data_IF_425786961413
#
_entry.id   IF_425786961413
#
_cell.length_a   1.000
_cell.length_b   1.000
_cell.length_c   1.000
_cell.angle_alpha   90.00
_cell.angle_beta   90.00
_cell.angle_gamma   90.00
#
_symmetry.space_group_name_H-M   'P 1'
#
loop_
_entity.id
_entity.type
_entity.pdbx_description
1 polymer ?
#
# COMPACT_ATOMS: atom_id res chain seq x y z
N UNK A 1 -16.91 -49.10 16.39
CA UNK A 1 -17.21 -48.11 15.60
C UNK A 1 -17.90 -47.03 15.98
N UNK A 2 -17.00 -46.07 16.08
CA UNK A 2 -17.46 -44.89 16.70
C UNK A 2 -17.06 -43.58 15.82
N UNK A 3 -18.49 -42.90 15.75
CA UNK A 3 -18.13 -42.29 14.80
C UNK A 3 -17.20 -40.57 14.94
N UNK A 4 -16.18 -40.39 14.60
CA UNK A 4 -15.83 -38.89 14.66
C UNK A 4 -16.50 -37.99 14.00
N UNK A 5 -17.19 -37.20 14.81
CA UNK A 5 -18.17 -36.39 14.83
C UNK A 5 -17.26 -35.05 14.53
N UNK A 6 -16.60 -34.64 13.39
CA UNK A 6 -16.20 -33.32 12.97
C UNK A 6 -17.21 -32.57 13.53
N UNK A 7 -16.78 -31.89 14.20
CA UNK A 7 -17.22 -30.75 14.58
C UNK A 7 -16.87 -29.45 14.04
N UNK A 8 -17.67 -29.26 12.67
CA UNK A 8 -17.02 -28.28 11.69
C UNK A 8 -17.19 -26.81 12.70
N UNK A 9 -16.53 -26.36 13.06
CA UNK A 9 -16.39 -24.56 13.87
C UNK A 9 -16.52 -24.23 12.33
N UNK A 10 -17.86 -23.88 12.28
CA UNK A 10 -18.33 -22.89 11.62
C UNK A 10 -18.17 -21.34 12.26
N UNK A 11 -16.92 -20.89 11.90
CA UNK A 11 -16.21 -19.65 11.93
C UNK A 11 -16.99 -18.54 10.93
N UNK A 12 -17.91 -18.95 10.26
CA UNK A 12 -19.01 -17.80 9.68
C UNK A 12 -18.83 -16.23 11.23
N UNK A 13 -17.45 -16.24 11.53
CA UNK A 13 -17.26 -14.77 12.18
C UNK A 13 -17.31 -13.97 10.82
N UNK A 14 -18.79 -13.24 11.18
CA UNK A 14 -19.36 -12.15 10.53
C UNK A 14 -18.51 -11.17 11.06
N UNK A 15 -17.34 -10.73 10.04
CA UNK A 15 -16.29 -9.79 10.24
C UNK A 15 -16.97 -8.52 9.36
N UNK A 16 -17.17 -7.86 10.34
CA UNK A 16 -18.20 -6.68 10.11
C UNK A 16 -16.61 -5.89 8.99
N UNK A 17 -17.34 -5.63 8.01
CA UNK A 17 -16.11 -5.00 7.26
C UNK A 17 -15.71 -3.92 7.45
N UNK A 18 -14.69 -3.37 7.81
CA UNK A 18 -14.64 -2.22 8.75
C UNK A 18 -14.06 -1.79 7.52
N UNK A 19 -14.51 -0.08 7.67
CA UNK A 19 -14.14 0.94 6.89
C UNK A 19 -12.68 0.89 6.31
N UNK A 20 -12.47 0.93 7.45
CA UNK A 20 -10.58 1.30 7.72
C UNK A 20 -9.79 0.05 6.73
N UNK A 21 -10.36 -1.32 5.98
CA UNK A 21 -9.64 -2.26 5.58
C UNK A 21 -10.08 -2.11 3.76
N UNK A 22 -10.57 -0.54 3.32
CA UNK A 22 -10.56 -0.01 2.22
C UNK A 22 -9.28 1.17 2.17
N UNK A 23 -9.13 1.61 2.93
CA UNK A 23 -7.56 2.68 3.31
C UNK A 23 -6.39 1.94 2.78
N UNK A 24 -6.05 2.44 1.73
CA UNK A 24 -4.78 2.07 1.60
C UNK A 24 -3.22 2.78 2.32
N UNK A 25 -2.52 1.84 2.20
CA UNK A 25 -1.25 1.36 3.26
C UNK A 25 -0.38 2.83 3.03
N UNK A 26 -0.38 3.10 1.80
CA UNK A 26 0.19 4.54 1.27
C UNK A 26 -0.22 5.93 1.55
N UNK A 27 -1.63 5.64 1.99
CA UNK A 27 -2.17 7.34 2.60
C UNK A 27 -1.48 7.82 3.64
N UNK A 28 -1.65 6.70 4.36
CA UNK A 28 -0.59 7.05 5.64
C UNK A 28 0.72 7.96 5.26
N UNK A 29 1.42 6.92 4.57
CA UNK A 29 2.95 7.51 4.01
C UNK A 29 2.35 8.66 3.37
N UNK A 30 1.51 9.53 2.21
CA UNK A 30 1.95 10.69 1.55
C UNK A 30 1.12 11.57 3.01
N UNK A 31 0.44 11.50 3.92
CA UNK A 31 -0.03 12.24 4.91
C UNK A 31 1.28 12.65 5.56
N UNK A 32 2.42 11.74 6.02
CA UNK A 32 3.43 11.63 6.87
C UNK A 32 4.32 13.04 5.61
N UNK A 33 4.61 12.39 4.87
CA UNK A 33 5.20 13.06 3.43
C UNK A 33 4.87 14.61 3.43
N UNK A 34 3.36 14.95 3.27
CA UNK A 34 3.23 16.17 3.02
C UNK A 34 3.02 16.96 4.42
N UNK A 35 3.06 16.55 5.52
CA UNK A 35 3.44 17.11 7.05
C UNK A 35 4.42 17.28 6.59
N UNK A 36 5.76 16.55 6.55
CA UNK A 36 7.10 16.80 7.35
C UNK A 36 7.61 17.96 5.89
N UNK A 37 6.73 18.28 4.46
CA UNK A 37 7.24 19.26 3.73
C UNK A 37 6.39 20.36 4.56
N UNK A 38 5.40 20.14 4.95
CA UNK A 38 4.88 21.36 5.02
C UNK A 38 5.28 22.49 6.46
N UNK A 39 5.57 21.21 7.08
CA UNK A 39 6.57 22.00 8.64
C UNK A 39 7.57 22.69 8.23
N UNK A 40 8.26 22.41 6.90
CA UNK A 40 9.58 22.75 6.06
C UNK A 40 10.64 22.03 6.82
N UNK A 41 10.60 20.64 7.21
CA UNK A 41 11.63 19.72 7.40
C UNK A 41 12.34 19.63 5.87
N UNK A 42 13.80 19.55 5.70
CA UNK A 42 14.46 19.11 4.91
C UNK A 42 14.70 17.56 4.79
N UNK A 43 13.98 17.02 3.82
CA UNK A 43 14.37 15.35 3.46
C UNK A 43 15.03 15.01 3.28
N UNK A 44 16.26 15.93 2.64
CA UNK A 44 17.90 15.37 2.27
C UNK A 44 18.37 16.06 3.25
N UNK A 45 18.23 15.82 4.21
CA UNK A 45 18.95 16.47 5.39
C UNK A 45 19.40 15.32 6.17
N UNK A 46 20.75 15.32 6.39
CA UNK A 46 21.28 13.80 6.64
C UNK A 46 21.47 14.12 8.28
N UNK A 47 21.06 13.01 9.33
CA UNK A 47 21.17 12.91 10.56
C UNK A 47 21.76 11.50 10.85
N UNK A 48 22.27 11.79 12.38
CA UNK A 48 23.41 10.74 12.24
C UNK A 48 24.80 11.53 12.72
N UNK A 49 25.60 10.79 13.35
CA UNK A 49 26.96 10.64 13.57
C UNK A 49 27.73 9.51 13.65
N UNK A 50 28.92 9.71 12.43
CA UNK A 50 29.82 8.70 12.12
C UNK A 50 29.50 7.66 10.90
N UNK A 51 29.49 6.63 10.47
CA UNK A 51 29.65 5.31 9.28
C UNK A 51 27.96 5.46 9.17
N UNK A 52 27.05 5.18 10.18
CA UNK A 52 25.35 5.37 9.54
C UNK A 52 24.74 6.84 9.83
N UNK A 53 24.62 7.66 8.06
CA UNK A 53 23.78 8.74 8.25
C UNK A 53 22.46 8.57 7.58
N UNK A 54 21.35 8.82 7.74
CA UNK A 54 20.08 8.84 7.39
C UNK A 54 19.31 10.06 7.13
N UNK A 55 18.62 9.75 5.97
CA UNK A 55 17.61 11.32 5.28
C UNK A 55 16.29 10.54 6.10
N UNK A 56 15.53 11.96 6.13
CA UNK A 56 14.00 11.76 6.75
C UNK A 56 13.54 11.11 4.81
N UNK A 57 14.09 11.35 3.96
CA UNK A 57 13.82 10.96 2.36
C UNK A 57 13.70 9.50 2.43
N UNK A 58 15.12 8.95 3.00
CA UNK A 58 15.76 7.30 2.95
C UNK A 58 14.00 6.78 4.43
N UNK A 59 14.16 7.40 5.19
CA UNK A 59 13.02 6.68 6.07
C UNK A 59 12.13 6.40 5.71
N UNK A 60 11.46 7.72 4.60
CA UNK A 60 10.05 7.35 4.05
C UNK A 60 9.62 6.56 2.87
N UNK A 61 11.19 6.41 2.17
CA UNK A 61 11.12 5.32 1.26
C UNK A 61 11.39 3.94 2.10
N UNK A 62 11.80 3.48 2.77
CA UNK A 62 11.89 2.42 3.60
C UNK A 62 10.25 2.07 4.34
N UNK A 63 9.97 2.91 4.54
CA UNK A 63 8.55 2.76 5.17
C UNK A 63 7.67 2.41 3.76
N UNK A 64 7.90 3.10 2.90
CA UNK A 64 6.98 3.01 2.04
C UNK A 64 7.34 1.32 1.41
N UNK A 65 8.23 1.12 1.13
CA UNK A 65 8.52 -0.69 0.76
C UNK A 65 7.96 -1.58 1.94
N UNK A 66 8.06 -1.12 2.86
CA UNK A 66 7.50 -1.78 4.13
C UNK A 66 6.04 -1.88 3.94
N UNK A 67 5.20 -0.72 3.65
CA UNK A 67 3.69 -0.68 3.64
C UNK A 67 3.11 -1.14 2.33
N UNK A 68 4.31 -1.17 1.12
CA UNK A 68 3.77 -2.01 0.06
C UNK A 68 4.10 -3.77 0.29
N UNK A 69 4.85 -4.11 1.16
CA UNK A 69 4.81 -6.00 1.40
C UNK A 69 3.66 -5.62 1.94
N UNK A 70 3.11 -4.82 2.87
CA UNK A 70 1.92 -5.10 3.94
C UNK A 70 0.78 -5.15 3.44
N UNK A 71 0.72 -4.30 2.23
CA UNK A 71 -0.51 -4.18 1.12
C UNK A 71 -0.67 -5.54 -0.36
N UNK A 72 0.18 -6.30 -0.19
CA UNK A 72 0.57 -7.26 -0.81
C UNK A 72 -0.31 -8.15 -0.17
N UNK A 73 -0.09 -8.81 1.56
CA UNK A 73 0.04 -9.41 2.75
C UNK A 73 -1.79 -9.22 2.93
N UNK A 74 -2.21 -8.12 2.68
CA UNK A 74 -3.95 -7.37 2.58
C UNK A 74 -4.80 -8.43 1.70
N UNK A 75 -4.40 -8.11 -0.18
CA UNK A 75 -4.75 -9.07 -0.78
C UNK A 75 -4.56 -10.45 -1.16
N UNK A 76 -3.66 -11.09 -0.33
CA UNK A 76 -3.28 -12.46 -0.60
C UNK A 76 -4.61 -13.72 -0.09
N UNK A 77 -5.43 -12.84 0.25
CA UNK A 77 -6.43 -13.76 1.34
C UNK A 77 -7.02 -14.76 0.30
N UNK A 78 -7.06 -16.52 0.54
CA UNK A 78 -7.20 -17.25 -0.59
C UNK A 78 -8.96 -17.08 -0.40
N UNK A 79 -9.99 -17.81 -1.41
CA UNK A 79 -11.20 -17.52 -1.34
C UNK A 79 -12.10 -16.38 -0.80
N UNK A 80 -11.32 -15.13 -0.97
CA UNK A 80 -12.04 -13.65 -0.79
C UNK A 80 -11.45 -12.82 -1.94
N UNK A 81 -12.69 -12.10 -2.47
CA UNK A 81 -12.42 -11.55 -3.37
C UNK A 81 -11.84 -9.74 -2.99
N UNK A 82 -10.83 -9.59 -3.05
CA UNK A 82 -10.17 -8.17 -2.55
C UNK A 82 -9.93 -7.37 -3.95
N UNK A 83 -10.80 -7.42 -4.95
CA UNK A 83 -10.68 -6.68 -6.14
C UNK A 83 -10.89 -5.20 -5.57
N UNK A 84 -11.88 -4.83 -4.88
CA UNK A 84 -12.07 -3.49 -4.05
C UNK A 84 -11.11 -3.09 -3.79
N UNK A 85 -10.32 -3.49 -2.64
CA UNK A 85 -9.05 -3.40 -2.14
C UNK A 85 -7.82 -2.57 -2.72
N UNK A 86 -7.45 -3.81 -4.53
CA UNK A 86 -6.54 -4.05 -4.77
C UNK A 86 -6.52 -2.63 -5.58
N UNK A 87 -8.08 -2.34 -6.66
CA UNK A 87 -8.37 -0.81 -6.73
C UNK A 87 -8.71 0.36 -5.87
N UNK A 88 -8.66 0.11 -4.76
CA UNK A 88 -7.74 1.27 -4.11
C UNK A 88 -6.85 1.87 -3.81
N UNK A 89 -5.71 0.62 -3.81
CA UNK A 89 -4.31 0.84 -4.35
C UNK A 89 -3.84 1.18 -5.63
N UNK A 90 -4.53 0.88 -6.61
CA UNK A 90 -4.11 1.33 -7.87
C UNK A 90 -4.65 2.69 -7.40
N UNK A 91 -5.71 3.39 -7.07
CA UNK A 91 -6.23 4.42 -7.34
C UNK A 91 -5.28 5.67 -6.37
N UNK A 92 -4.85 4.75 -5.44
CA UNK A 92 -3.86 5.58 -4.30
C UNK A 92 -2.69 5.92 -5.59
N UNK A 93 -1.78 5.01 -6.01
CA UNK A 93 -0.80 5.01 -6.82
C UNK A 93 -1.20 5.99 -7.79
N UNK A 94 -2.30 6.26 -8.68
CA UNK A 94 -2.64 6.97 -9.61
C UNK A 94 -2.87 8.54 -9.22
N UNK A 95 -3.17 8.49 -8.08
CA UNK A 95 -3.49 9.90 -7.04
C UNK A 95 -1.62 10.79 -6.92
N UNK A 96 -0.92 9.66 -6.28
CA UNK A 96 0.45 9.88 -6.46
C UNK A 96 0.91 10.30 -7.83
N UNK A 97 0.88 9.72 -8.86
CA UNK A 97 1.61 10.25 -10.20
C UNK A 97 0.67 11.71 -10.40
N UNK A 98 -0.42 11.72 -10.40
CA UNK A 98 -0.95 12.89 -10.60
C UNK A 98 -0.63 14.20 -9.88
N UNK A 99 -0.54 13.89 -8.87
CA UNK A 99 0.55 15.20 -7.38
C UNK A 99 1.72 15.58 -8.24
N UNK A 100 2.15 14.35 -8.46
CA UNK A 100 3.95 14.61 -9.11
C UNK A 100 3.94 14.88 -9.95
N UNK A 101 2.89 14.63 -11.25
CA UNK A 101 2.72 15.54 -12.70
C UNK A 101 2.12 16.89 -12.62
N UNK A 102 1.36 17.39 -11.76
CA UNK A 102 1.16 18.75 -11.12
C UNK A 102 2.39 19.91 -10.68
N UNK A 103 3.09 18.64 -9.70
CA UNK A 103 4.49 19.43 -9.30
C UNK A 103 5.12 19.62 -10.34
N UNK A 104 5.39 18.84 -11.33
CA UNK A 104 6.58 18.72 -12.52
C UNK A 104 6.14 20.10 -13.00
N UNK A 105 4.76 20.11 -13.06
CA UNK A 105 4.10 20.96 -14.82
C UNK A 105 4.37 22.48 -13.45
N UNK A 106 4.94 22.67 -12.40
CA UNK A 106 4.81 23.96 -11.65
C UNK A 106 3.62 24.58 -11.43
N UNK A 107 2.34 23.44 -11.24
CA UNK A 107 0.79 24.57 -10.70
C UNK A 107 1.25 24.45 -9.01
N UNK A 108 0.92 25.69 -9.16
CA UNK A 108 0.92 26.32 -7.83
C UNK A 108 0.44 25.36 -6.65
N UNK A 109 1.27 25.62 -5.38
CA UNK A 109 0.52 24.87 -4.08
C UNK A 109 1.24 22.77 -4.54
N UNK A 110 1.59 22.89 -5.79
CA UNK A 110 2.17 21.45 -6.01
C UNK A 110 3.66 21.44 -5.90
N UNK A 111 3.90 22.10 -5.78
CA UNK A 111 5.94 22.22 -6.09
C UNK A 111 6.25 21.26 -4.67
N UNK A 112 5.83 21.06 -3.67
CA UNK A 112 6.17 19.86 -2.55
C UNK A 112 6.42 18.68 -3.50
N UNK A 113 5.41 17.99 -3.98
CA UNK A 113 5.57 16.94 -5.10
C UNK A 113 6.38 16.70 -6.41
N UNK A 114 6.84 17.70 -6.89
CA UNK A 114 8.27 17.80 -7.57
C UNK A 114 9.66 17.08 -7.03
N UNK A 115 9.61 15.96 -6.43
CA UNK A 115 10.77 15.75 -5.98
C UNK A 115 10.75 14.14 -6.22
N UNK A 116 12.51 13.97 -6.14
CA UNK A 116 13.44 12.78 -6.06
C UNK A 116 12.11 11.90 -5.46
N UNK A 117 12.54 12.03 -4.11
CA UNK A 117 11.63 10.99 -2.82
C UNK A 117 10.48 10.52 -3.26
N UNK A 118 9.43 11.71 -3.46
CA UNK A 118 7.80 11.62 -3.93
C UNK A 118 8.25 10.58 -5.54
N UNK A 119 8.89 10.97 -6.12
CA UNK A 119 8.94 10.18 -6.93
C UNK A 119 9.30 8.70 -7.17
N UNK A 120 9.91 8.52 -6.47
CA UNK A 120 10.60 6.99 -5.64
C UNK A 120 9.46 6.57 -5.19
N UNK A 121 8.79 7.18 -3.88
CA UNK A 121 7.47 6.77 -3.54
C UNK A 121 6.42 6.06 -3.95
N UNK A 122 6.35 7.18 -5.32
CA UNK A 122 5.12 6.57 -6.59
C UNK A 122 5.52 5.72 -7.02
N UNK A 123 6.65 5.05 -7.50
CA UNK A 123 6.96 4.09 -7.91
C UNK A 123 7.04 3.01 -7.22
N UNK A 124 7.22 2.77 -6.14
CA UNK A 124 6.97 1.89 -5.19
C UNK A 124 5.48 1.62 -4.90
N UNK A 125 5.52 2.48 -5.09
CA UNK A 125 3.21 2.67 -4.63
C UNK A 125 2.73 1.73 -6.29
N UNK A 126 2.98 2.16 -7.22
CA UNK A 126 2.20 1.92 -8.17
C UNK A 126 3.01 0.37 -8.81
N UNK A 127 3.65 0.05 -8.31
CA UNK A 127 4.57 -1.48 -8.27
C UNK A 127 3.74 -2.39 -7.75
N UNK A 128 3.55 -2.19 -5.84
CA UNK A 128 2.67 -2.68 -5.26
C UNK A 128 1.67 -3.16 -5.25
N UNK A 129 0.61 -1.70 -6.22
CA UNK A 129 -0.25 -2.04 -6.23
C UNK A 129 -0.81 -3.26 -7.61
N UNK A 130 0.29 -3.11 -8.62
CA UNK A 130 0.33 -3.90 -10.08
C UNK A 130 0.61 -5.20 -9.21
N UNK A 131 1.18 -5.34 -7.99
CA UNK A 131 1.78 -6.51 -7.62
C UNK A 131 0.61 -7.38 -7.31
N UNK A 132 -0.63 -6.49 -6.07
CA UNK A 132 -1.93 -6.41 -5.03
C UNK A 132 -2.69 -6.89 -6.10
N UNK A 133 -3.14 -6.66 -7.57
CA UNK A 133 -3.60 -6.74 -8.79
C UNK A 133 -3.03 -8.26 -8.91
N UNK A 134 -2.77 -8.91 -9.18
CA UNK A 134 -2.04 -9.85 -10.04
C UNK A 134 -2.02 -10.87 -8.45
N UNK A 135 -1.53 -10.65 -7.57
CA UNK A 135 -2.19 -11.86 -6.13
C UNK A 135 -3.60 -12.02 -6.17
N UNK A 136 -4.28 -10.83 -6.12
CA UNK A 136 -5.69 -10.92 -6.28
C UNK A 136 -6.32 -12.12 -7.08
N UNK A 137 -6.14 -11.35 -8.16
CA UNK A 137 -6.48 -12.38 -9.48
C UNK A 137 -6.21 -13.79 -9.50
N UNK A 138 -4.64 -14.15 -9.00
CA UNK A 138 -4.39 -15.39 -8.35
C UNK A 138 -5.01 -16.07 -7.84
N UNK A 139 -5.01 -15.29 -6.73
CA UNK A 139 -5.75 -15.97 -5.60
C UNK A 139 -7.48 -16.32 -5.68
N UNK A 140 -8.18 -15.54 -6.21
CA UNK A 140 -9.66 -16.08 -7.06
C UNK A 140 -9.39 -16.99 -8.10
N UNK A 141 -8.69 -17.10 -8.78
CA UNK A 141 -8.62 -18.18 -9.82
C UNK A 141 -8.50 -19.55 -9.29
N UNK A 142 -7.75 -19.78 -8.11
CA UNK A 142 -7.14 -20.67 -7.55
C UNK A 142 -8.79 -21.12 -6.76
N UNK A 143 -9.32 -20.14 -6.28
CA UNK A 143 -10.51 -20.84 -5.40
C UNK A 143 -11.65 -21.18 -6.03
N UNK A 144 -11.62 -21.05 -7.97
CA UNK A 144 -12.82 -21.19 -8.37
C UNK A 144 -11.97 -22.78 -8.91
N UNK A 145 -11.23 -22.93 -8.96
CA UNK A 145 -10.37 -24.04 -9.42
C UNK A 145 -10.76 -25.32 -8.01
N UNK A 146 -10.77 -24.66 -7.08
CA UNK A 146 -11.06 -25.92 -6.28
C UNK A 146 -12.73 -26.06 -5.86
N UNK A 147 -13.40 -25.12 -6.32
CA UNK A 147 -14.84 -25.29 -5.95
C UNK A 147 -15.98 -26.28 -7.04
N UNK A 148 -15.13 -26.02 -8.48
CA UNK A 148 -15.52 -27.31 -9.55
C UNK A 148 -14.90 -28.80 -9.51
N UNK A 149 -14.09 -29.09 -8.77
CA UNK A 149 -13.58 -30.56 -8.60
C UNK A 149 -14.30 -30.88 -7.46
#
# INVERSE_FOLDING_TARGET
>A
MSEHQHTDVNLQVGRKRSMLQFLPYFLPILILYVLLETVGIDLKKVYGQGGYTVTWGEILLILSAVMALAEQLKVSNPGIDNTLEALTMVGMGVLQLVLFVLGAAGVVYFGMFAKSDFLVQTFISLSASIVAVLINARTLRRSIDFAGN
#
